data_IF_340558467481
#
_entry.id   IF_340558467481
#
_cell.length_a   1.000
_cell.length_b   1.000
_cell.length_c   1.000
_cell.angle_alpha   90.00
_cell.angle_beta   90.00
_cell.angle_gamma   90.00
#
_symmetry.space_group_name_H-M   'P 1'
#
loop_
_entity.id
_entity.type
_entity.pdbx_description
1 polymer ?
#
# COMPACT_ATOMS: atom_id res chain seq x y z
N UNK A 1 34.83 -20.52 0.78
CA UNK A 1 35.19 -19.73 -0.72
C UNK A 1 34.26 -20.95 -1.32
N UNK A 2 33.77 -22.36 -1.46
CA UNK A 2 33.60 -23.35 -1.95
C UNK A 2 31.73 -23.40 -1.53
N UNK A 3 31.87 -23.77 -0.35
CA UNK A 3 30.65 -23.49 0.69
C UNK A 3 29.57 -22.41 0.37
N UNK A 4 30.50 -21.13 0.41
CA UNK A 4 29.73 -19.80 0.72
C UNK A 4 29.17 -19.09 -0.68
N UNK A 5 29.90 -20.01 -2.01
CA UNK A 5 29.15 -20.20 -3.20
C UNK A 5 27.87 -20.43 -3.35
N UNK A 6 28.20 -21.98 -2.77
CA UNK A 6 26.70 -22.90 -2.77
C UNK A 6 25.60 -22.42 -2.14
N UNK A 7 25.90 -21.57 -0.91
CA UNK A 7 25.28 -21.17 -0.18
C UNK A 7 24.57 -19.49 -0.80
N UNK A 8 25.12 -18.98 -1.99
CA UNK A 8 24.90 -17.99 -2.25
C UNK A 8 24.02 -18.43 -3.84
N UNK A 9 24.47 -19.48 -4.31
CA UNK A 9 23.51 -19.68 -5.18
C UNK A 9 22.46 -20.62 -4.87
N UNK A 10 22.31 -21.08 -3.99
CA UNK A 10 20.92 -21.39 -3.05
C UNK A 10 19.68 -20.40 -2.97
N UNK A 11 20.50 -18.94 -2.38
CA UNK A 11 19.81 -17.85 -2.04
C UNK A 11 19.38 -17.32 -3.67
N UNK A 12 20.13 -17.75 -4.26
CA UNK A 12 19.64 -16.71 -5.95
C UNK A 12 18.27 -17.52 -6.68
N UNK A 13 18.70 -19.01 -6.48
CA UNK A 13 17.96 -19.74 -7.18
C UNK A 13 16.01 -19.74 -6.33
N UNK A 14 15.96 -19.30 -4.98
CA UNK A 14 15.27 -19.04 -4.17
C UNK A 14 13.97 -18.13 -4.25
N UNK A 15 15.22 -16.45 -4.86
CA UNK A 15 14.68 -15.60 -5.41
C UNK A 15 14.44 -15.66 -6.72
N UNK A 16 14.69 -16.25 -7.99
CA UNK A 16 14.51 -16.74 -8.78
C UNK A 16 13.05 -17.15 -8.98
N UNK A 17 12.89 -18.57 -8.05
CA UNK A 17 11.68 -18.82 -7.93
C UNK A 17 10.22 -18.28 -7.48
N UNK A 18 10.38 -17.06 -6.67
CA UNK A 18 9.84 -16.56 -5.77
C UNK A 18 9.08 -15.32 -7.42
N UNK A 19 10.22 -14.80 -7.77
CA UNK A 19 10.09 -13.98 -8.58
C UNK A 19 9.33 -14.20 -10.26
N UNK A 20 9.74 -16.12 -10.99
CA UNK A 20 9.12 -15.79 -11.94
C UNK A 20 7.49 -16.37 -11.93
N UNK A 21 6.89 -16.36 -11.31
CA UNK A 21 5.25 -16.47 -11.42
C UNK A 21 5.03 -15.34 -11.11
N UNK A 22 5.46 -14.35 -10.50
CA UNK A 22 4.97 -13.07 -10.74
C UNK A 22 5.11 -12.60 -12.19
N UNK A 23 6.30 -12.56 -12.97
CA UNK A 23 6.48 -12.22 -14.31
C UNK A 23 5.53 -12.92 -14.91
N UNK A 24 5.06 -13.75 -15.05
CA UNK A 24 4.65 -15.21 -16.09
C UNK A 24 5.45 -15.63 -16.97
N UNK A 25 6.84 -15.63 -16.37
CA UNK A 25 7.89 -16.19 -17.97
C UNK A 25 7.78 -17.63 -17.61
N UNK A 26 8.05 -18.32 -18.75
CA UNK A 26 7.96 -19.52 -19.10
C UNK A 26 9.06 -20.40 -19.50
N UNK A 27 10.35 -21.05 -18.52
CA UNK A 27 11.96 -21.31 -18.84
C UNK A 27 12.88 -20.65 -17.29
N UNK A 28 13.19 -21.72 -17.94
CA UNK A 28 14.93 -21.37 -16.66
C UNK A 28 15.46 -19.95 -16.88
N UNK A 29 15.25 -18.52 -16.53
CA UNK A 29 16.18 -17.55 -16.50
C UNK A 29 17.63 -17.72 -15.95
N UNK A 30 18.80 -17.29 -16.46
CA UNK A 30 20.18 -16.89 -15.95
C UNK A 30 19.84 -15.45 -15.22
N UNK A 31 20.88 -15.46 -14.09
CA UNK A 31 20.59 -14.63 -13.31
C UNK A 31 21.11 -13.20 -13.88
N UNK A 32 21.61 -13.22 -14.86
CA UNK A 32 21.77 -11.65 -15.54
C UNK A 32 20.44 -11.64 -16.26
N UNK A 33 19.62 -12.78 -17.23
CA UNK A 33 18.65 -12.13 -17.32
C UNK A 33 17.26 -11.86 -16.43
N UNK A 34 17.62 -12.07 -15.30
CA UNK A 34 16.73 -12.24 -14.01
C UNK A 34 16.81 -10.41 -13.52
N UNK A 35 18.31 -10.32 -13.21
CA UNK A 35 18.56 -8.64 -13.01
C UNK A 35 18.51 -7.79 -13.90
N UNK A 36 18.43 -8.16 -15.95
CA UNK A 36 18.35 -7.54 -16.64
C UNK A 36 16.85 -7.28 -16.59
N UNK A 37 15.90 -8.35 -16.31
CA UNK A 37 14.71 -8.10 -16.67
C UNK A 37 13.74 -7.53 -15.42
N UNK A 38 14.40 -7.39 -14.14
CA UNK A 38 14.10 -6.74 -12.95
C UNK A 38 14.41 -5.46 -13.43
N UNK A 39 15.24 -5.35 -14.04
CA UNK A 39 16.10 -3.77 -14.73
C UNK A 39 14.89 -2.86 -14.94
N UNK A 40 14.72 -4.18 -16.47
CA UNK A 40 13.52 -3.14 -17.49
C UNK A 40 12.30 -3.18 -16.70
N UNK A 41 12.04 -3.57 -15.70
CA UNK A 41 10.51 -3.92 -14.90
C UNK A 41 11.02 -2.37 -14.46
N UNK A 42 12.06 -2.55 -13.44
CA UNK A 42 11.82 -1.31 -12.41
C UNK A 42 12.10 0.10 -13.62
N UNK A 43 13.02 0.06 -14.26
CA UNK A 43 13.06 1.13 -15.63
C UNK A 43 11.97 1.45 -16.00
N UNK A 44 10.59 0.65 -16.70
CA UNK A 44 9.21 0.94 -17.38
C UNK A 44 8.58 1.13 -15.89
N UNK A 45 8.73 0.74 -14.96
CA UNK A 45 7.99 0.71 -13.65
C UNK A 45 8.52 2.53 -13.32
N UNK A 46 9.39 2.90 -13.28
CA UNK A 46 10.09 4.37 -12.72
C UNK A 46 9.72 5.49 -13.71
N UNK A 47 9.81 5.17 -14.93
CA UNK A 47 9.66 5.76 -16.40
C UNK A 47 8.12 6.03 -16.73
N UNK A 48 6.97 4.92 -16.29
CA UNK A 48 5.66 4.43 -16.30
C UNK A 48 5.52 5.30 -15.00
N UNK A 49 6.10 5.35 -14.04
CA UNK A 49 5.88 6.39 -12.53
C UNK A 49 5.57 7.93 -13.20
N UNK A 50 6.30 8.03 -14.04
CA UNK A 50 6.47 9.52 -14.36
C UNK A 50 5.28 9.74 -15.73
N UNK A 51 4.86 9.36 -16.95
CA UNK A 51 4.10 9.08 -17.67
C UNK A 51 2.82 8.54 -17.21
N UNK A 52 2.81 7.52 -16.53
CA UNK A 52 1.47 6.92 -15.99
C UNK A 52 0.64 8.42 -14.76
N UNK A 53 1.32 9.15 -14.62
CA UNK A 53 0.83 10.52 -13.55
C UNK A 53 -0.30 11.03 -14.64
N UNK A 54 -0.51 11.33 -15.96
CA UNK A 54 -1.84 12.44 -16.26
C UNK A 54 -2.58 11.62 -17.14
N UNK A 55 -3.16 10.50 -17.62
CA UNK A 55 -4.36 10.01 -18.33
C UNK A 55 -4.45 9.02 -17.57
N UNK A 56 -5.94 8.87 -16.58
CA UNK A 56 -7.25 7.84 -16.24
C UNK A 56 -6.51 6.79 -15.28
N UNK A 57 -6.64 6.81 -14.64
CA UNK A 57 -6.84 5.49 -13.64
C UNK A 57 -7.86 4.91 -13.62
N UNK A 58 -8.51 5.38 -14.76
CA UNK A 58 -9.73 4.57 -15.03
C UNK A 58 -10.96 4.58 -16.61
N UNK A 59 -11.08 3.38 -16.40
CA UNK A 59 -12.08 3.31 -18.54
C UNK A 59 -13.59 3.43 -18.30
N UNK A 60 -14.24 4.01 -18.81
CA UNK A 60 -15.20 4.24 -18.60
C UNK A 60 -16.56 2.12 -19.03
N UNK A 61 -17.07 2.09 -17.98
CA UNK A 61 -17.12 0.81 -17.39
C UNK A 61 -18.93 1.16 -18.47
N UNK A 62 -19.76 1.91 -17.98
CA UNK A 62 -20.79 1.72 -18.21
C UNK A 62 -21.37 3.16 -18.47
N UNK A 63 -22.00 4.05 -19.57
CA UNK A 63 -23.32 4.82 -19.80
C UNK A 63 -24.73 4.94 -20.24
N UNK A 64 -25.30 5.42 -19.14
CA UNK A 64 -26.50 5.42 -18.97
C UNK A 64 -27.51 6.44 -19.13
N UNK A 65 -28.44 6.69 -20.23
CA UNK A 65 -29.62 7.84 -19.97
C UNK A 65 -30.94 7.45 -20.09
N UNK A 66 -31.05 7.63 -18.99
CA UNK A 66 -32.67 7.07 -18.61
C UNK A 66 -33.37 8.20 -17.67
N UNK A 67 -34.44 9.00 -18.83
CA UNK A 67 -35.97 9.73 -17.58
C UNK A 67 -34.89 10.75 -17.48
N UNK A 68 -34.14 11.43 -17.68
CA UNK A 68 -33.47 12.49 -16.56
C UNK A 68 -32.30 12.05 -16.00
N UNK A 69 -32.28 11.14 -15.89
CA UNK A 69 -30.63 10.38 -15.12
C UNK A 69 -29.56 10.02 -16.33
N UNK A 70 -28.87 10.60 -15.74
CA UNK A 70 -27.48 10.28 -16.33
C UNK A 70 -26.44 9.30 -15.64
N UNK A 71 -26.60 8.38 -15.48
CA UNK A 71 -24.99 7.47 -14.77
C UNK A 71 -23.91 7.08 -16.05
N UNK A 72 -22.75 7.03 -15.07
CA UNK A 72 -21.50 6.92 -15.65
C UNK A 72 -20.93 5.99 -14.66
N UNK A 73 -20.49 4.76 -14.86
CA UNK A 73 -19.57 3.78 -14.11
C UNK A 73 -18.50 3.88 -14.82
N UNK A 74 -17.30 3.91 -14.08
CA UNK A 74 -15.89 4.14 -13.95
C UNK A 74 -14.92 2.73 -13.26
N UNK A 75 -14.26 2.29 -14.09
CA UNK A 75 -13.56 0.85 -13.58
C UNK A 75 -12.41 1.13 -13.61
N UNK A 76 -11.96 1.65 -12.18
CA UNK A 76 -10.20 1.89 -11.44
C UNK A 76 -9.62 0.44 -11.58
N UNK A 77 -9.40 0.36 -12.79
CA UNK A 77 -7.98 -1.20 -12.58
C UNK A 77 -8.84 -2.43 -12.44
N UNK A 78 -9.94 -2.96 -12.29
CA UNK A 78 -10.61 -3.59 -11.46
C UNK A 78 -10.64 -3.69 -10.20
N UNK A 79 -10.14 -2.51 -9.25
CA UNK A 79 -10.15 -2.92 -7.71
C UNK A 79 -11.56 -2.13 -7.29
N UNK A 80 -11.67 -1.11 -8.31
CA UNK A 80 -12.80 0.05 -7.60
C UNK A 80 -13.70 0.21 -9.22
N UNK A 81 -14.70 0.50 -8.59
CA UNK A 81 -15.74 0.71 -9.55
C UNK A 81 -16.44 1.71 -9.42
N UNK A 82 -16.87 3.19 -9.65
CA UNK A 82 -17.21 4.48 -9.06
C UNK A 82 -18.35 4.50 -9.68
N UNK A 83 -19.73 4.83 -9.39
CA UNK A 83 -20.83 5.12 -9.73
C UNK A 83 -21.10 6.96 -9.92
N UNK A 84 -21.65 7.68 -10.71
CA UNK A 84 -21.61 9.10 -10.79
C UNK A 84 -22.49 8.93 -11.61
N UNK A 85 -23.99 9.25 -10.47
CA UNK A 85 -25.33 9.11 -11.36
C UNK A 85 -25.81 11.09 -11.10
N UNK A 86 -26.06 11.62 -11.94
CA UNK A 86 -27.15 13.03 -12.23
C UNK A 86 -27.95 12.54 -12.16
N UNK A 87 -28.62 13.63 -11.06
CA UNK A 87 -29.98 13.58 -10.92
C UNK A 87 -30.56 15.11 -11.88
N UNK A 88 -31.33 15.76 -12.85
CA UNK A 88 -31.19 16.78 -13.44
C UNK A 88 -32.78 17.39 -13.38
N UNK A 89 -33.08 16.48 -11.91
CA UNK A 89 -34.74 17.38 -11.55
C UNK A 89 -34.25 18.61 -11.28
N UNK A 90 -35.27 20.00 -10.72
CA UNK A 90 -34.93 20.94 -10.32
C UNK A 90 -33.93 21.48 -9.40
N UNK A 91 -33.75 20.43 -8.30
CA UNK A 91 -32.46 20.42 -7.28
C UNK A 91 -31.72 19.58 -8.13
N UNK A 92 -30.87 19.78 -8.92
CA UNK A 92 -29.83 19.15 -9.47
C UNK A 92 -29.22 18.33 -8.95
N UNK A 93 -28.35 17.37 -8.45
CA UNK A 93 -27.32 16.69 -7.45
C UNK A 93 -26.20 15.55 -8.11
N UNK A 94 -25.52 14.83 -7.48
CA UNK A 94 -24.99 14.04 -7.59
C UNK A 94 -24.73 12.90 -6.48
N UNK A 95 -25.47 11.37 -7.37
CA UNK A 95 -24.72 10.40 -6.58
C UNK A 95 -23.38 10.05 -6.45
N UNK A 96 -22.66 9.81 -5.70
CA UNK A 96 -21.48 9.04 -6.18
C UNK A 96 -21.39 7.95 -5.11
N UNK A 97 -21.26 6.53 -5.64
CA UNK A 97 -21.06 5.78 -5.24
C UNK A 97 -19.66 4.86 -5.49
N UNK A 98 -19.24 3.98 -4.86
CA UNK A 98 -17.95 2.98 -4.86
C UNK A 98 -17.97 1.64 -4.65
N UNK A 99 -17.82 1.04 -5.28
CA UNK A 99 -17.88 -0.21 -5.26
C UNK A 99 -16.37 -1.17 -5.52
N UNK A 100 -16.43 -2.03 -4.00
CA UNK A 100 -14.84 -2.85 -4.42
C UNK A 100 -14.96 -3.91 -4.86
N UNK A 101 -14.11 -4.27 -5.53
CA UNK A 101 -13.95 -5.68 -6.37
C UNK A 101 -12.69 -6.46 -5.23
N UNK A 102 -13.25 -6.67 -4.38
CA UNK A 102 -12.65 -8.05 -3.02
C UNK A 102 -11.84 -8.88 -3.47
N UNK A 103 -12.22 -9.83 -4.44
CA UNK A 103 -11.45 -10.91 -5.03
C UNK A 103 -10.63 -10.28 -5.18
N UNK A 104 -10.25 -9.33 -6.72
CA UNK A 104 -9.50 -8.85 -7.14
C UNK A 104 -8.30 -8.51 -6.29
N UNK A 105 -8.56 -7.35 -5.14
CA UNK A 105 -7.70 -6.71 -4.31
C UNK A 105 -6.76 -7.41 -3.64
N UNK A 106 -7.54 -8.99 -3.10
CA UNK A 106 -7.10 -9.83 -2.50
C UNK A 106 -6.47 -10.55 -3.23
N UNK A 107 -6.41 -11.11 -4.45
CA UNK A 107 -5.77 -11.93 -5.64
C UNK A 107 -4.16 -10.73 -5.81
N UNK A 108 -4.31 -9.70 -5.59
CA UNK A 108 -3.71 -8.72 -6.26
C UNK A 108 -2.33 -8.07 -5.10
N UNK A 109 -3.21 -7.83 -3.90
CA UNK A 109 -2.47 -7.59 -2.78
C UNK A 109 -2.27 -8.95 -1.24
N UNK A 110 -2.53 -9.74 -1.69
CA UNK A 110 -2.01 -10.99 -0.64
C UNK A 110 -1.24 -11.17 0.71
N UNK A 111 -1.97 -11.63 1.64
CA UNK A 111 -1.09 -11.42 2.97
C UNK A 111 -0.74 -9.78 3.71
N UNK A 112 -1.32 -8.88 3.52
CA UNK A 112 -1.67 -7.82 4.03
C UNK A 112 -3.14 -6.85 4.21
N UNK A 113 -4.24 -8.36 4.27
CA UNK A 113 -5.29 -7.40 4.00
C UNK A 113 -5.55 -6.07 3.67
N UNK A 114 -5.34 -5.70 2.46
CA UNK A 114 -5.52 -4.89 1.32
C UNK A 114 -6.78 -4.31 1.54
N UNK A 115 -8.47 -5.48 1.28
CA UNK A 115 -9.27 -5.03 1.13
C UNK A 115 -9.87 -3.76 2.43
N UNK A 116 -8.97 -4.24 3.83
CA UNK A 116 -9.16 -2.99 4.83
C UNK A 116 -8.89 -1.85 4.39
N UNK A 117 -7.78 -1.51 3.85
CA UNK A 117 -7.80 -0.70 3.28
C UNK A 117 -8.44 0.41 1.97
N UNK A 118 -8.83 -0.63 1.46
CA UNK A 118 -9.32 0.35 0.24
C UNK A 118 -11.03 0.20 0.70
N UNK A 119 -11.57 -0.67 1.71
CA UNK A 119 -13.47 -0.32 2.45
C UNK A 119 -12.40 0.95 2.86
N UNK A 120 -11.74 1.12 4.25
CA UNK A 120 -11.57 2.32 4.73
C UNK A 120 -11.31 3.42 4.30
N UNK A 121 -10.75 3.38 2.57
CA UNK A 121 -10.67 5.07 1.96
C UNK A 121 -11.80 5.48 0.76
N UNK A 122 -12.32 4.48 0.55
CA UNK A 122 -14.08 4.02 -0.69
C UNK A 122 -14.90 3.89 0.03
N UNK A 123 -15.25 3.37 1.35
CA UNK A 123 -16.78 2.49 1.83
C UNK A 123 -17.49 3.80 2.27
N UNK A 124 -17.54 4.96 1.37
CA UNK A 124 -18.38 5.95 1.38
C UNK A 124 -19.36 6.25 0.43
N UNK A 125 -20.89 6.26 0.23
CA UNK A 125 -21.65 6.80 -0.74
C UNK A 125 -22.11 7.96 -0.16
N UNK A 126 -22.34 9.29 -1.12
CA UNK A 126 -22.85 10.07 -1.12
C UNK A 126 -23.66 10.79 -1.89
N UNK A 127 -24.34 12.23 -1.52
CA UNK A 127 -24.94 12.80 -2.71
C UNK A 127 -24.41 14.41 -2.49
N UNK A 128 -24.25 14.67 -3.68
CA UNK A 128 -23.54 16.70 -3.63
C UNK A 128 -24.51 17.08 -4.21
N UNK A 129 -24.99 18.30 -4.36
CA UNK A 129 -25.16 19.26 -4.67
C UNK A 129 -24.66 19.44 -6.44
N UNK A 130 -25.56 19.08 -7.44
CA UNK A 130 -24.57 19.90 -8.43
C UNK A 130 -24.43 21.21 -8.84
N UNK A 131 -23.10 21.52 -9.13
CA UNK A 131 -22.95 23.00 -9.54
C UNK A 131 -22.12 23.17 -10.98
N UNK A 132 -22.50 22.43 -11.91
CA UNK A 132 -22.02 22.10 -13.62
C UNK A 132 -20.56 20.60 -12.89
N UNK A 133 -20.29 20.78 -15.11
CA UNK A 133 -19.50 19.87 -15.46
C UNK A 133 -18.35 19.41 -14.45
N UNK A 134 -17.99 20.84 -14.17
CA UNK A 134 -16.55 20.32 -12.86
C UNK A 134 -16.35 20.16 -11.57
N UNK A 135 -17.73 19.88 -11.39
CA UNK A 135 -18.08 18.42 -10.17
C UNK A 135 -17.78 16.76 -10.35
N UNK A 136 -18.12 16.73 -11.83
CA UNK A 136 -17.97 15.13 -12.14
C UNK A 136 -16.57 14.74 -12.37
N UNK A 137 -15.58 15.83 -12.83
CA UNK A 137 -14.33 16.10 -12.91
C UNK A 137 -13.69 16.23 -11.54
N UNK A 138 -14.05 16.88 -10.66
CA UNK A 138 -13.29 16.96 -9.57
C UNK A 138 -13.77 15.46 -8.34
N UNK A 139 -14.83 15.04 -8.85
CA UNK A 139 -14.85 13.58 -8.08
C UNK A 139 -14.05 12.60 -8.86
N UNK A 140 -14.06 12.37 -9.71
CA UNK A 140 -13.03 11.21 -10.66
C UNK A 140 -11.56 11.83 -10.26
N UNK A 141 -11.04 12.91 -10.31
CA UNK A 141 -10.06 13.61 -9.73
C UNK A 141 -9.74 13.30 -8.09
N UNK A 142 -10.87 13.34 -7.83
CA UNK A 142 -10.67 12.77 -5.80
C UNK A 142 -10.35 10.87 -5.72
N UNK A 143 -11.35 10.44 -6.64
CA UNK A 143 -11.18 8.70 -6.44
C UNK A 143 -9.51 9.07 -6.97
N UNK A 144 -9.44 9.41 -8.25
CA UNK A 144 -7.72 8.94 -9.04
C UNK A 144 -6.76 9.28 -7.90
N UNK A 145 -6.99 10.50 -7.05
CA UNK A 145 -5.58 11.02 -6.32
C UNK A 145 -5.42 9.93 -5.19
N UNK A 146 -6.65 9.25 -4.11
CA UNK A 146 -6.99 8.82 -3.36
C UNK A 146 -6.45 7.23 -3.40
N UNK A 147 -6.57 6.64 -4.63
CA UNK A 147 -6.92 5.32 -5.42
C UNK A 147 -4.96 5.20 -5.35
N UNK A 148 -4.48 6.19 -6.02
CA UNK A 148 -2.93 6.31 -5.98
C UNK A 148 -2.15 6.38 -4.66
N UNK A 149 -3.05 7.27 -4.25
CA UNK A 149 -2.05 7.35 -2.46
C UNK A 149 -2.04 5.91 -2.05
N UNK A 150 -3.12 5.01 -1.85
CA UNK A 150 -3.28 3.78 -1.41
C UNK A 150 -2.29 3.18 -2.18
N UNK A 151 -2.41 3.03 -3.12
CA UNK A 151 -1.49 1.87 -4.25
C UNK A 151 0.01 2.01 -3.62
N UNK A 152 0.61 3.91 -3.60
CA UNK A 152 1.41 4.10 -3.62
C UNK A 152 2.72 3.42 -2.01
N UNK A 153 1.59 3.54 -1.35
CA UNK A 153 1.80 2.90 0.07
C UNK A 153 1.57 1.31 -0.03
N UNK A 154 0.97 0.65 -0.50
CA UNK A 154 0.68 -0.93 -0.54
C UNK A 154 2.01 -1.48 -1.71
N UNK A 155 2.57 -0.04 -2.25
CA UNK A 155 3.61 -0.67 -3.27
C UNK A 155 4.73 -0.76 -2.13
N UNK A 156 5.11 0.69 -1.22
CA UNK A 156 6.24 0.51 -0.43
C UNK A 156 6.22 -0.96 0.68
N UNK A 157 4.84 -1.14 1.24
CA UNK A 157 4.87 -2.14 1.72
C UNK A 157 5.56 -3.17 1.68
N UNK A 158 5.05 -3.78 0.16
CA UNK A 158 5.40 -4.95 -0.76
C UNK A 158 6.79 -4.77 -1.30
N UNK A 159 7.60 -3.60 -1.20
CA UNK A 159 9.07 -3.69 -1.25
C UNK A 159 9.89 -3.59 -0.07
N UNK A 160 9.29 -3.07 1.08
CA UNK A 160 9.71 -3.19 2.66
C UNK A 160 9.89 -5.12 2.86
N UNK A 161 8.48 -5.25 2.58
CA UNK A 161 8.89 -6.73 2.77
C UNK A 161 9.79 -7.55 1.99
N UNK A 162 9.98 -7.05 0.77
CA UNK A 162 10.60 -8.54 -0.16
C UNK A 162 12.68 -8.05 0.19
N UNK A 163 12.61 -6.11 0.75
CA UNK A 163 13.83 -5.98 0.83
C UNK A 163 14.47 -6.88 2.60
N UNK A 164 13.55 -6.73 3.84
CA UNK A 164 13.45 -6.39 4.56
C UNK A 164 13.36 -8.00 5.71
N UNK A 165 14.31 -8.71 5.27
CA UNK A 165 14.38 -10.51 5.86
C UNK A 165 13.94 -10.79 7.29
N UNK A 166 13.59 -9.55 8.36
CA UNK A 166 13.03 -9.42 9.50
C UNK A 166 11.84 -9.43 9.59
N UNK A 167 11.02 -8.29 8.32
CA UNK A 167 9.55 -8.37 8.52
C UNK A 167 8.95 -9.53 7.90
N UNK A 168 8.26 -10.03 8.89
CA UNK A 168 7.85 -11.28 8.85
C UNK A 168 5.78 -10.86 9.46
N UNK A 169 5.67 -9.77 9.45
CA UNK A 169 4.23 -9.24 8.84
C UNK A 169 3.82 -7.58 8.26
N UNK A 170 3.33 -7.71 7.62
CA UNK A 170 2.77 -6.48 6.80
C UNK A 170 1.06 -6.61 6.35
N UNK A 171 0.21 -5.97 7.77
CA UNK A 171 -0.96 -6.18 7.65
C UNK A 171 -1.70 -4.85 7.67
N UNK A 172 -3.05 -4.39 7.26
CA UNK A 172 -3.69 -3.21 6.94
C UNK A 172 -4.77 -3.97 8.48
N UNK A 173 -5.28 -2.83 9.21
CA UNK A 173 -5.89 -3.21 10.06
C UNK A 173 -7.44 -1.55 10.01
N UNK A 174 -8.18 -2.05 10.13
CA UNK A 174 -9.38 -0.71 10.32
C UNK A 174 -9.64 -1.23 12.07
N UNK A 175 -9.93 -0.68 12.51
CA UNK A 175 -10.65 -0.73 14.35
C UNK A 175 -11.40 -0.17 14.27
N UNK A 176 -11.54 0.52 13.37
CA UNK A 176 -13.24 1.66 13.89
C UNK A 176 -12.99 2.12 12.52
N UNK A 177 -14.23 2.95 11.90
CA UNK A 177 -14.29 3.08 10.72
C UNK A 177 -13.61 4.81 10.59
N UNK A 178 -13.25 5.30 11.33
CA UNK A 178 -12.34 5.93 11.69
C UNK A 178 -10.78 6.20 12.00
N UNK A 179 -10.49 4.88 11.93
CA UNK A 179 -8.84 4.65 11.80
C UNK A 179 -8.59 3.56 11.08
N UNK A 180 -7.58 3.63 10.39
CA UNK A 180 -6.59 2.57 9.57
C UNK A 180 -5.44 2.57 10.10
N UNK A 181 -4.61 1.31 10.54
CA UNK A 181 -3.31 1.08 10.81
C UNK A 181 -3.00 0.33 9.98
N UNK A 182 -1.39 -0.09 9.42
CA UNK A 182 -0.60 -0.91 8.95
C UNK A 182 -0.03 -1.12 10.19
N UNK A 183 -0.20 -2.81 10.77
CA UNK A 183 0.40 -3.41 11.28
C UNK A 183 1.95 -3.92 11.03
N UNK A 184 2.81 -3.95 11.69
CA UNK A 184 3.86 -4.35 11.16
C UNK A 184 4.61 -4.94 12.11
N UNK A 185 5.31 -6.59 11.91
CA UNK A 185 5.80 -7.57 12.94
C UNK A 185 7.43 -7.67 12.31
N UNK A 186 8.29 -7.37 13.33
CA UNK A 186 10.09 -7.47 13.07
C UNK A 186 10.16 -8.90 13.91
N UNK A 187 10.71 -9.29 13.38
CA UNK A 187 11.63 -10.39 13.84
C UNK A 187 13.35 -10.25 13.95
N UNK A 188 14.38 -9.96 15.17
CA UNK A 188 15.93 -10.10 14.99
C UNK A 188 16.11 -11.61 15.04
N UNK A 189 16.74 -12.24 13.91
CA UNK A 189 17.11 -13.76 14.31
C UNK A 189 18.18 -14.36 14.90
N UNK A 190 19.03 -13.10 15.06
CA UNK A 190 20.28 -13.11 16.25
C UNK A 190 19.56 -13.24 17.34
N UNK A 191 18.87 -12.42 18.14
CA UNK A 191 18.56 -12.18 19.50
C UNK A 191 16.89 -12.92 19.53
N UNK A 192 16.54 -13.10 18.46
CA UNK A 192 15.16 -13.87 18.55
C UNK A 192 14.17 -12.96 19.28
N UNK A 193 14.17 -11.78 19.16
CA UNK A 193 13.35 -10.77 19.65
C UNK A 193 12.32 -10.45 19.05
N UNK A 194 11.13 -10.67 19.31
CA UNK A 194 10.32 -10.16 18.07
C UNK A 194 9.37 -9.02 18.41
N UNK A 195 9.12 -7.54 17.35
CA UNK A 195 8.89 -6.35 18.25
C UNK A 195 7.19 -6.30 16.62
N UNK A 196 6.19 -5.90 17.67
CA UNK A 196 4.88 -5.87 16.83
C UNK A 196 4.48 -3.95 16.85
N UNK A 197 4.37 -3.42 15.89
CA UNK A 197 3.81 -1.95 16.32
C UNK A 197 3.13 -1.87 15.06
N UNK A 198 2.52 -0.62 15.10
CA UNK A 198 1.19 -0.18 14.46
C UNK A 198 1.49 1.34 13.57
N UNK A 199 1.09 1.61 12.84
CA UNK A 199 1.05 2.57 12.07
C UNK A 199 -0.30 3.51 12.13
N UNK A 200 -0.51 4.54 12.21
CA UNK A 200 -1.63 5.28 11.62
C UNK A 200 -1.86 5.79 9.86
N UNK A 201 -2.69 5.04 9.36
CA UNK A 201 -2.60 5.25 7.78
C UNK A 201 -3.83 6.17 7.82
N UNK A 202 -4.84 6.63 8.68
CA UNK A 202 -5.60 7.05 8.40
C UNK A 202 -5.77 8.29 7.76
N UNK A 203 -4.57 9.21 7.28
CA UNK A 203 -4.42 10.27 6.02
C UNK A 203 -4.18 9.81 4.53
N UNK A 204 -4.97 8.42 5.02
CA UNK A 204 -5.49 7.80 3.72
C UNK A 204 -6.02 8.44 3.00
N UNK A 205 -7.39 8.74 3.66
CA UNK A 205 -8.73 9.05 3.57
C UNK A 205 -8.81 10.52 3.02
N UNK A 206 -7.70 11.03 3.37
CA UNK A 206 -7.39 12.64 2.83
C UNK A 206 -6.44 12.56 1.80
N UNK A 207 -5.76 11.82 1.17
CA UNK A 207 -4.83 11.38 0.14
C UNK A 207 -3.50 11.96 0.78
N UNK A 208 -3.14 12.78 1.92
CA UNK A 208 -2.22 13.25 2.08
C UNK A 208 -0.58 12.58 2.68
N UNK A 209 -0.73 11.53 2.11
CA UNK A 209 0.44 10.82 2.34
C UNK A 209 1.47 11.19 0.99
N UNK A 210 2.53 11.28 1.57
CA UNK A 210 3.40 10.71 2.46
C UNK A 210 3.25 12.11 3.73
N UNK A 211 2.53 11.68 4.68
CA UNK A 211 2.47 12.99 6.14
C UNK A 211 3.29 12.23 6.97
N UNK A 212 3.74 13.02 7.69
CA UNK A 212 4.08 12.33 9.09
C UNK A 212 3.59 11.76 9.28
N UNK A 213 3.79 10.30 9.21
CA UNK A 213 3.87 9.24 9.45
C UNK A 213 4.18 8.81 11.23
N UNK A 214 3.87 8.67 12.00
CA UNK A 214 4.68 7.93 13.41
C UNK A 214 3.73 6.52 14.09
N UNK A 215 5.12 6.02 14.89
CA UNK A 215 4.07 5.01 14.99
C UNK A 215 3.80 5.25 16.62
N UNK A 216 2.29 4.56 16.77
CA UNK A 216 1.44 4.78 18.04
C UNK A 216 1.23 3.59 19.08
N UNK A 217 1.63 2.02 18.55
CA UNK A 217 1.83 0.98 18.95
C UNK A 217 2.75 0.26 19.30
N UNK A 218 3.23 -0.32 20.37
CA UNK A 218 4.43 -1.14 20.14
C UNK A 218 4.34 -2.21 21.24
N UNK A 219 4.84 -3.25 20.58
CA UNK A 219 4.68 -4.90 21.52
C UNK A 219 5.54 -5.54 21.20
N UNK A 220 6.58 -6.39 22.42
CA UNK A 220 7.83 -7.36 22.48
C UNK A 220 7.61 -8.55 22.65
N UNK A 221 8.14 -9.59 22.46
CA UNK A 221 7.96 -11.01 23.11
C UNK A 221 8.58 -10.85 24.04
N UNK A 222 9.29 -10.35 25.31
CA UNK A 222 9.88 -10.44 26.20
C UNK A 222 8.97 -9.87 27.28
N UNK A 223 7.74 -9.20 26.99
CA UNK A 223 7.14 -8.79 28.30
C UNK A 223 5.89 -9.43 27.50
N UNK A 224 5.11 -9.81 28.95
CA UNK A 224 3.87 -10.07 28.54
C UNK A 224 2.80 -9.06 29.24
N UNK A 225 2.91 -7.81 28.97
CA UNK A 225 2.36 -6.10 29.56
C UNK A 225 2.70 -5.40 28.65
N UNK A 226 1.22 -4.67 28.29
CA UNK A 226 1.53 -3.56 27.59
C UNK A 226 2.44 -2.60 28.20
N UNK A 227 3.38 -1.93 27.71
CA UNK A 227 4.23 -1.09 28.68
C UNK A 227 4.82 -0.13 27.14
N UNK A 228 4.59 1.05 27.33
CA UNK A 228 5.08 2.39 26.46
C UNK A 228 6.61 2.34 26.97
N UNK A 229 6.97 1.54 28.07
CA UNK A 229 8.47 1.86 28.63
C UNK A 229 9.62 0.83 28.63
N UNK A 230 9.52 0.08 27.39
CA UNK A 230 10.36 -0.86 26.85
C UNK A 230 11.27 0.19 25.89
N UNK A 231 13.27 -0.23 26.97
CA UNK A 231 14.11 0.83 26.20
C UNK A 231 14.05 0.87 24.36
N UNK A 232 14.02 -0.39 24.11
CA UNK A 232 13.84 -0.98 22.96
C UNK A 232 13.06 0.49 22.06
N UNK A 233 11.49 0.52 22.17
CA UNK A 233 10.55 1.20 22.04
C UNK A 233 11.12 2.46 22.12
N UNK A 234 11.81 3.03 22.87
CA UNK A 234 12.16 4.46 23.41
C UNK A 234 13.60 4.70 22.16
N UNK A 235 14.13 4.08 22.25
CA UNK A 235 15.05 3.66 20.80
C UNK A 235 14.47 4.06 19.52
N UNK A 236 13.55 3.38 19.17
CA UNK A 236 13.07 3.15 17.81
C UNK A 236 12.30 4.41 17.49
N UNK A 237 11.77 5.15 18.56
CA UNK A 237 11.28 6.10 18.99
C UNK A 237 12.12 7.37 18.70
N UNK A 238 12.99 7.45 19.00
CA UNK A 238 14.02 8.39 18.96
C UNK A 238 14.97 8.11 17.39
N UNK A 239 15.35 7.37 16.65
CA UNK A 239 15.81 7.01 15.56
C UNK A 239 14.69 7.64 14.57
N UNK A 240 13.51 7.13 14.57
CA UNK A 240 12.41 7.19 13.59
C UNK A 240 12.21 8.93 14.22
N UNK A 241 12.07 9.61 14.81
CA UNK A 241 12.06 11.04 14.83
C UNK A 241 12.97 11.82 13.94
N UNK A 242 14.49 11.31 13.94
CA UNK A 242 15.08 11.66 12.79
C UNK A 242 14.82 11.46 11.76
N UNK A 243 14.36 10.63 11.18
CA UNK A 243 13.73 10.62 9.52
C UNK A 243 12.79 11.49 9.23
N UNK A 244 12.81 12.17 8.39
CA UNK A 244 12.14 13.41 7.50
C UNK A 244 10.99 12.59 7.16
N UNK A 245 9.62 13.35 7.09
CA UNK A 245 8.68 13.18 6.10
C UNK A 245 9.06 13.34 4.39
N UNK A 246 8.44 12.81 4.05
CA UNK A 246 8.58 12.37 2.47
C UNK A 246 7.87 10.99 2.08
N UNK A 247 8.30 10.65 0.35
CA UNK A 247 8.48 9.56 -0.23
C UNK A 247 9.24 8.54 0.23
N UNK A 248 8.73 7.07 -0.04
CA UNK A 248 9.21 5.91 0.71
C UNK A 248 9.32 6.25 2.56
N UNK A 249 8.37 6.71 2.87
CA UNK A 249 8.12 6.33 4.46
C UNK A 249 7.60 5.30 5.22
N UNK A 250 7.14 4.44 4.76
CA UNK A 250 7.04 3.30 5.63
C UNK A 250 8.48 2.18 5.28
N UNK A 251 8.84 2.05 4.31
CA UNK A 251 10.07 1.70 3.78
C UNK A 251 11.69 2.20 4.78
N UNK A 252 11.52 3.68 4.73
CA UNK A 252 12.49 3.93 5.43
C UNK A 252 12.44 3.82 7.32
N UNK A 253 10.76 4.08 7.39
CA UNK A 253 10.80 3.17 8.62
C UNK A 253 10.93 1.97 8.86
N UNK A 254 10.78 1.14 8.11
CA UNK A 254 11.17 -0.32 8.28
C UNK A 254 12.89 -0.54 8.29
N UNK A 255 13.37 -0.16 7.71
CA UNK A 255 15.08 0.46 7.44
C UNK A 255 15.42 0.60 9.15
N UNK A 256 15.07 1.79 9.36
CA UNK A 256 15.19 2.09 10.46
C UNK A 256 15.11 1.57 11.77
N UNK A 257 13.46 0.78 12.01
CA UNK A 257 13.35 -0.35 13.01
C UNK A 257 13.98 -1.63 12.85
N UNK A 258 14.34 -1.79 11.56
CA UNK A 258 15.75 -3.05 11.82
C UNK A 258 16.91 -2.64 11.76
N UNK A 259 17.33 -1.46 11.97
CA UNK A 259 18.92 -1.41 12.42
C UNK A 259 18.87 -1.33 13.50
N UNK A 260 17.77 -0.36 14.14
CA UNK A 260 18.03 -0.30 15.69
C UNK A 260 17.52 -1.50 16.81
N UNK A 261 16.25 -2.58 16.02
CA UNK A 261 16.60 -4.00 16.28
C UNK A 261 17.75 -4.67 16.20
N UNK A 262 18.48 -4.60 14.91
CA UNK A 262 20.13 -5.43 15.23
C UNK A 262 21.31 -4.64 16.17
N UNK A 263 20.78 -3.68 16.69
CA UNK A 263 21.87 -2.66 16.93
C UNK A 263 21.71 -2.93 18.84
N UNK A 264 20.54 -3.24 19.47
CA UNK A 264 20.32 -3.58 20.77
C UNK A 264 20.53 -4.74 21.00
N UNK A 265 20.31 -5.74 20.16
CA UNK A 265 20.91 -6.91 20.47
C UNK A 265 22.18 -7.52 20.59
N UNK A 266 22.75 -6.47 20.69
CA UNK A 266 24.62 -6.49 20.73
C UNK A 266 25.00 -6.03 22.27
#
# INVERSE_FOLDING_TARGET
MKHEADALEKKINNLTKSLCPHFKIKGELSCADTIDLLNDHLKKRTCWGYIRQDMQLWEVDVLQNRNGYHNVILNYHEFLSQSLTLDTSPNSSIFVGNKLNDINISKNFPNMDACSAFAFVFNHEYTKKYVGPKCLAQETQRTSSLLRNLLDVIEEVQIARLEIRGLILTSFRSPSAKQLDLQLAFIDFESGVKLIMSLDLTCLNCGVYPSEILPHHFQTSTTRTDDLHCPLSIEIKAAISNLRAGYSRIIRLCRCVTQVLQSSGR
#
